data_IF_893110812926
#
_entry.id   IF_893110812926
#
_cell.length_a   1.000
_cell.length_b   1.000
_cell.length_c   1.000
_cell.angle_alpha   90.00
_cell.angle_beta   90.00
_cell.angle_gamma   90.00
#
_symmetry.space_group_name_H-M   'P 1'
#
loop_
_entity.id
_entity.type
_entity.pdbx_description
1 polymer ?
#
# COMPACT_ATOMS: atom_id res chain seq x y z
N UNK A 1 -14.11 -42.86 -29.35
CA UNK A 1 -14.03 -41.79 -29.41
C UNK A 1 -14.15 -40.84 -28.58
N UNK A 2 -12.89 -39.73 -29.06
CA UNK A 2 -12.23 -38.78 -28.46
C UNK A 2 -13.56 -37.55 -28.72
N UNK A 3 -14.47 -37.12 -27.70
CA UNK A 3 -15.17 -36.26 -28.31
C UNK A 3 -14.92 -35.14 -27.92
N UNK A 4 -14.27 -34.47 -29.13
CA UNK A 4 -13.76 -33.24 -29.14
C UNK A 4 -15.16 -32.10 -28.05
N UNK A 5 -14.35 -31.95 -27.56
CA UNK A 5 -14.84 -30.71 -26.37
C UNK A 5 -14.98 -29.57 -27.00
N UNK A 6 -15.11 -29.19 -28.03
CA UNK A 6 -14.86 -27.91 -28.90
C UNK A 6 -15.64 -26.41 -29.10
N UNK A 7 -17.11 -26.55 -28.41
CA UNK A 7 -17.61 -25.70 -28.39
C UNK A 7 -17.20 -24.51 -27.48
N UNK A 8 -16.03 -23.77 -27.45
CA UNK A 8 -15.73 -23.02 -26.73
C UNK A 8 -16.64 -21.68 -27.92
N UNK A 9 -17.41 -20.93 -27.23
CA UNK A 9 -18.31 -19.45 -27.59
C UNK A 9 -17.80 -18.39 -27.42
N UNK A 10 -16.79 -17.79 -28.07
CA UNK A 10 -16.42 -16.23 -27.72
C UNK A 10 -17.71 -15.46 -27.81
N UNK A 11 -18.00 -14.75 -26.61
CA UNK A 11 -18.81 -13.72 -26.48
C UNK A 11 -18.12 -12.49 -26.02
N UNK A 12 -18.73 -11.14 -26.26
CA UNK A 12 -18.59 -9.82 -25.27
C UNK A 12 -19.27 -10.39 -23.91
N UNK A 13 -18.14 -9.65 -23.12
CA UNK A 13 -18.70 -9.45 -21.84
C UNK A 13 -19.81 -8.83 -21.35
N UNK A 14 -20.40 -7.71 -22.14
CA UNK A 14 -21.90 -7.65 -21.37
C UNK A 14 -22.68 -8.11 -22.61
N UNK A 15 -22.67 -9.27 -23.60
CA UNK A 15 -23.56 -10.16 -23.74
C UNK A 15 -23.57 -11.55 -23.12
N UNK A 16 -22.10 -11.58 -22.51
CA UNK A 16 -22.32 -12.70 -21.19
C UNK A 16 -23.13 -12.11 -20.21
N UNK A 17 -22.90 -11.01 -19.26
CA UNK A 17 -23.85 -10.34 -18.17
C UNK A 17 -25.44 -10.65 -18.69
N UNK A 18 -26.19 -10.19 -19.58
CA UNK A 18 -27.45 -10.42 -20.22
C UNK A 18 -27.66 -11.63 -20.07
N UNK A 19 -26.79 -12.81 -20.11
CA UNK A 19 -27.20 -14.33 -20.59
C UNK A 19 -27.59 -14.63 -19.12
N UNK A 20 -26.60 -13.94 -18.28
CA UNK A 20 -26.70 -14.50 -16.87
C UNK A 20 -27.61 -13.88 -16.01
N UNK A 21 -27.92 -12.69 -16.35
CA UNK A 21 -29.41 -12.14 -15.62
C UNK A 21 -30.77 -12.73 -16.61
N UNK A 22 -30.79 -13.68 -17.81
CA UNK A 22 -31.76 -13.84 -18.51
C UNK A 22 -31.89 -15.28 -17.96
N UNK A 23 -30.91 -15.75 -17.00
CA UNK A 23 -30.77 -17.26 -16.53
C UNK A 23 -30.52 -18.37 -17.67
N UNK A 24 -29.97 -17.99 -18.54
CA UNK A 24 -30.05 -18.79 -19.49
C UNK A 24 -29.60 -20.27 -18.99
N UNK A 25 -29.63 -21.48 -19.27
CA UNK A 25 -29.18 -22.52 -18.44
C UNK A 25 -28.41 -23.80 -19.24
N UNK A 26 -27.74 -22.46 -20.37
CA UNK A 26 -26.44 -23.33 -20.59
C UNK A 26 -25.12 -22.57 -19.40
N UNK A 27 -25.50 -21.85 -18.39
CA UNK A 27 -24.29 -21.12 -17.97
C UNK A 27 -24.60 -21.50 -16.49
N UNK A 28 -23.63 -20.91 -15.52
CA UNK A 28 -23.63 -21.13 -14.07
C UNK A 28 -24.04 -19.94 -13.65
N UNK A 29 -25.37 -20.41 -12.72
CA UNK A 29 -26.17 -18.86 -12.60
C UNK A 29 -25.42 -18.34 -11.35
N UNK A 30 -25.16 -16.78 -11.80
CA UNK A 30 -24.30 -16.52 -10.79
C UNK A 30 -25.12 -14.67 -10.84
N UNK A 31 -25.76 -14.40 -9.94
CA UNK A 31 -26.15 -12.95 -9.32
C UNK A 31 -25.76 -12.10 -9.74
N UNK A 32 -25.64 -11.12 -10.79
CA UNK A 32 -25.15 -10.31 -11.55
C UNK A 32 -25.43 -8.90 -10.69
N UNK A 33 -26.34 -9.00 -9.53
CA UNK A 33 -26.61 -7.60 -8.98
C UNK A 33 -25.72 -7.68 -7.35
N UNK A 34 -25.03 -8.92 -6.98
CA UNK A 34 -24.51 -9.19 -6.10
C UNK A 34 -22.71 -8.83 -6.08
N UNK A 35 -21.75 -9.41 -5.32
CA UNK A 35 -20.42 -9.52 -5.26
C UNK A 35 -19.71 -9.27 -6.87
N UNK A 36 -20.43 -10.58 -7.54
CA UNK A 36 -19.89 -10.82 -8.49
C UNK A 36 -20.36 -10.02 -9.91
N UNK A 37 -21.01 -9.48 -9.97
CA UNK A 37 -21.59 -8.22 -10.65
C UNK A 37 -21.08 -6.81 -10.40
N UNK A 38 -20.04 -6.94 -9.54
CA UNK A 38 -19.09 -5.96 -9.19
C UNK A 38 -18.13 -6.09 -10.37
N UNK A 39 -17.35 -7.45 -10.49
CA UNK A 39 -16.58 -7.86 -12.03
C UNK A 39 -17.26 -6.84 -12.88
N UNK A 40 -18.42 -7.25 -13.34
CA UNK A 40 -18.85 -6.49 -14.79
C UNK A 40 -19.00 -4.63 -15.21
N UNK A 41 -19.51 -4.64 -13.36
CA UNK A 41 -19.01 -2.76 -13.45
C UNK A 41 -17.80 -2.69 -13.20
N UNK A 42 -16.89 -2.98 -12.42
CA UNK A 42 -15.94 -2.90 -12.80
C UNK A 42 -14.38 -2.47 -14.55
N UNK A 43 -15.30 -4.03 -15.37
CA UNK A 43 -14.66 -3.81 -16.40
C UNK A 43 -15.34 -2.86 -17.15
N UNK A 44 -16.80 -2.86 -17.20
CA UNK A 44 -17.50 -1.48 -18.01
C UNK A 44 -17.24 -0.16 -17.61
N UNK A 45 -16.73 0.45 -16.30
CA UNK A 45 -16.08 1.30 -15.95
C UNK A 45 -15.38 1.42 -17.01
N UNK A 46 -14.05 0.60 -16.95
CA UNK A 46 -12.78 1.27 -17.02
C UNK A 46 -12.55 0.68 -18.62
N UNK A 47 -13.33 0.55 -19.71
CA UNK A 47 -13.28 0.04 -21.14
C UNK A 47 -14.37 1.57 -21.39
N UNK A 48 -14.97 2.25 -20.71
CA UNK A 48 -15.79 3.14 -21.31
C UNK A 48 -15.60 4.73 -20.54
N UNK A 49 -14.38 4.64 -19.92
CA UNK A 49 -13.66 5.66 -19.51
C UNK A 49 -12.61 6.44 -20.40
N UNK A 50 -12.84 7.99 -20.74
CA UNK A 50 -12.02 8.76 -21.24
C UNK A 50 -10.69 8.81 -20.73
N UNK A 51 -9.50 7.76 -21.06
CA UNK A 51 -8.32 8.11 -20.32
C UNK A 51 -7.76 9.12 -20.62
N UNK A 52 -7.81 9.70 -21.92
CA UNK A 52 -7.53 11.43 -22.30
C UNK A 52 -8.12 12.07 -21.37
N UNK A 53 -9.53 12.64 -21.20
CA UNK A 53 -9.80 13.53 -20.08
C UNK A 53 -9.37 13.05 -18.55
N UNK A 54 -9.58 11.98 -18.29
CA UNK A 54 -8.92 12.11 -17.41
C UNK A 54 -7.26 11.96 -16.93
N UNK A 55 -7.10 12.22 -17.92
CA UNK A 55 -5.88 12.33 -17.66
C UNK A 55 -5.07 13.27 -17.66
N UNK A 56 -5.94 14.74 -18.24
CA UNK A 56 -5.82 16.08 -18.62
C UNK A 56 -6.91 16.40 -16.78
N UNK A 57 -7.47 15.81 -16.56
CA UNK A 57 -8.04 15.63 -14.87
C UNK A 57 -7.03 16.36 -14.28
N UNK A 58 -6.29 14.70 -13.83
CA UNK A 58 -5.03 14.69 -12.89
C UNK A 58 -3.91 15.49 -13.44
N UNK A 59 -3.92 16.21 -14.33
CA UNK A 59 -2.76 17.01 -14.66
C UNK A 59 -3.55 18.18 -14.39
N UNK A 60 -3.82 18.76 -14.37
CA UNK A 60 -4.57 20.14 -13.73
C UNK A 60 -4.60 19.66 -11.96
N UNK A 61 -5.17 18.64 -11.55
CA UNK A 61 -4.82 18.35 -10.03
C UNK A 61 -3.55 18.16 -9.31
N UNK A 62 -2.53 17.81 -10.00
CA UNK A 62 -0.84 18.09 -10.16
C UNK A 62 -0.65 19.30 -9.92
N UNK A 63 -1.11 19.96 -11.10
CA UNK A 63 -0.84 21.47 -11.20
C UNK A 63 -1.16 22.49 -10.16
N UNK A 64 -2.31 22.00 -8.95
CA UNK A 64 -2.73 22.75 -7.53
C UNK A 64 -1.35 22.64 -6.85
N UNK A 65 -0.56 21.94 -6.79
CA UNK A 65 0.94 21.68 -6.02
C UNK A 65 1.77 22.40 -6.37
N UNK A 66 2.12 23.71 -6.00
CA UNK A 66 3.41 23.97 -6.53
C UNK A 66 4.48 23.34 -6.11
N UNK A 67 5.75 23.32 -7.14
CA UNK A 67 7.03 22.87 -6.76
C UNK A 67 7.79 23.89 -5.66
N UNK A 68 7.85 23.83 -4.46
CA UNK A 68 8.39 24.70 -3.54
C UNK A 68 10.24 23.82 -3.05
N UNK A 69 11.03 24.52 -3.17
CA UNK A 69 12.39 23.85 -2.46
C UNK A 69 12.19 24.21 -1.08
N UNK A 70 12.25 23.26 -0.33
CA UNK A 70 12.41 23.48 0.87
C UNK A 70 13.84 23.27 1.54
N UNK A 71 13.94 24.42 2.38
CA UNK A 71 15.89 24.74 2.47
C UNK A 71 15.81 24.60 4.44
N UNK A 72 16.95 24.72 4.59
CA UNK A 72 16.67 24.13 6.05
C UNK A 72 18.31 24.95 6.67
N UNK A 73 17.95 25.85 7.32
CA UNK A 73 19.14 26.84 7.75
C UNK A 73 19.92 25.48 8.62
N UNK A 74 21.24 24.63 8.39
CA UNK A 74 22.06 23.70 9.32
C UNK A 74 22.93 24.99 10.07
N UNK A 75 22.94 26.28 10.32
CA UNK A 75 24.33 27.09 11.02
C UNK A 75 23.85 26.57 12.37
N UNK A 76 25.18 26.40 12.84
CA UNK A 76 25.56 25.67 14.52
C UNK A 76 25.15 24.36 14.42
N UNK A 77 25.15 22.89 13.46
CA UNK A 77 25.12 22.08 13.48
C UNK A 77 26.96 22.00 13.52
N UNK A 78 27.49 20.75 14.16
CA UNK A 78 29.09 20.45 14.14
C UNK A 78 28.98 19.28 12.95
N UNK A 79 29.91 18.76 12.22
CA UNK A 79 30.27 17.70 11.65
C UNK A 79 29.69 16.40 11.94
N UNK A 80 29.89 16.14 13.26
CA UNK A 80 28.96 14.84 13.80
C UNK A 80 27.58 14.90 13.79
N UNK A 81 26.88 15.98 14.17
CA UNK A 81 25.43 16.22 13.95
C UNK A 81 24.76 16.20 12.50
N UNK A 82 25.82 16.77 11.51
CA UNK A 82 25.63 16.51 10.26
C UNK A 82 25.87 15.42 9.12
N UNK A 83 26.56 14.08 10.26
CA UNK A 83 26.70 12.92 9.89
C UNK A 83 25.48 11.96 10.71
N UNK A 84 25.25 12.30 11.24
CA UNK A 84 23.69 12.03 12.24
C UNK A 84 22.29 12.39 11.76
N UNK A 85 22.34 13.15 10.62
CA UNK A 85 21.33 13.76 10.10
C UNK A 85 21.13 12.97 8.65
N UNK A 86 22.31 12.74 8.43
CA UNK A 86 22.38 11.94 6.89
C UNK A 86 21.70 10.57 7.31
N UNK A 87 22.17 9.98 8.02
CA UNK A 87 21.75 8.80 9.17
C UNK A 87 20.27 8.93 9.96
N UNK A 88 19.62 9.94 10.21
CA UNK A 88 18.23 10.39 10.16
C UNK A 88 17.15 10.09 9.12
N UNK A 89 17.99 10.81 7.92
CA UNK A 89 17.00 10.86 6.47
C UNK A 89 16.98 9.16 5.68
N UNK A 90 17.84 8.78 5.91
CA UNK A 90 17.90 7.38 5.83
C UNK A 90 17.17 6.61 6.65
N UNK A 91 17.21 6.77 7.82
CA UNK A 91 16.21 6.13 8.30
C UNK A 91 14.74 6.65 8.31
N UNK A 92 14.41 7.99 8.11
CA UNK A 92 13.18 8.80 7.66
C UNK A 92 12.53 8.14 6.47
N UNK A 93 13.50 7.70 5.22
CA UNK A 93 12.80 6.94 3.92
C UNK A 93 12.61 5.60 4.38
N UNK A 94 13.16 4.87 5.49
CA UNK A 94 12.98 3.42 5.58
C UNK A 94 11.14 3.87 6.06
N UNK A 95 10.52 4.88 6.64
CA UNK A 95 9.45 4.71 7.62
C UNK A 95 8.45 5.47 6.52
N UNK A 96 9.12 5.93 5.26
CA UNK A 96 8.12 5.91 4.14
C UNK A 96 7.86 4.75 3.40
N UNK A 97 8.87 3.71 3.07
CA UNK A 97 8.62 2.41 2.86
C UNK A 97 7.10 1.39 3.39
N UNK A 98 7.63 1.60 4.75
CA UNK A 98 6.73 1.26 5.41
C UNK A 98 4.94 2.08 5.83
N UNK A 99 5.27 3.55 5.56
CA UNK A 99 3.64 3.91 5.53
C UNK A 99 3.36 3.50 3.66
N UNK A 100 4.13 3.32 3.17
CA UNK A 100 3.47 3.02 1.52
C UNK A 100 2.89 1.84 1.56
N UNK A 101 3.32 0.99 2.30
CA UNK A 101 3.01 -0.61 2.66
C UNK A 101 1.11 -0.70 3.45
N UNK A 102 1.24 0.10 4.33
CA UNK A 102 0.04 0.70 5.71
C UNK A 102 -0.91 1.47 4.67
N UNK A 103 -0.89 2.37 3.75
CA UNK A 103 -2.00 3.12 3.14
C UNK A 103 -2.54 1.74 1.94
N UNK A 104 -2.13 0.67 1.62
CA UNK A 104 -2.37 -0.03 0.16
C UNK A 104 -1.86 -0.96 0.01
N UNK A 105 -2.45 -2.23 0.28
CA UNK A 105 -1.08 -3.40 -0.07
C UNK A 105 -0.89 -3.62 -1.33
N UNK A 106 -1.66 -2.73 -2.27
CA UNK A 106 -0.85 -3.36 -3.81
C UNK A 106 -0.61 -2.02 -4.16
N UNK A 107 0.11 -0.47 -3.28
CA UNK A 107 1.11 0.61 -3.71
C UNK A 107 2.29 0.04 -3.54
N UNK A 108 3.29 -0.93 -3.59
CA UNK A 108 4.61 -1.48 -3.48
C UNK A 108 4.92 -1.93 -5.34
N UNK A 109 3.50 -2.41 -5.56
CA UNK A 109 3.80 -3.19 -7.08
C UNK A 109 2.65 -2.35 -8.05
N UNK A 110 2.06 -1.17 -7.75
CA UNK A 110 2.11 -0.26 -8.26
C UNK A 110 3.25 0.69 -8.97
N UNK A 111 3.98 1.28 -7.68
CA UNK A 111 5.07 1.80 -7.69
C UNK A 111 6.53 0.77 -8.93
N UNK A 112 6.25 -0.18 -8.35
CA UNK A 112 7.30 -0.74 -9.33
C UNK A 112 6.83 -0.84 -10.86
N UNK A 113 5.44 -1.09 -11.23
CA UNK A 113 5.60 -1.06 -12.22
C UNK A 113 4.89 0.55 -13.25
N UNK A 114 4.77 1.25 -12.56
CA UNK A 114 4.84 3.09 -12.87
C UNK A 114 6.71 3.00 -13.38
N UNK A 115 7.36 2.23 -12.07
CA UNK A 115 8.43 2.56 -12.60
C UNK A 115 9.03 2.32 -14.05
N UNK A 116 8.56 0.63 -14.29
CA UNK A 116 8.82 0.21 -15.37
C UNK A 116 8.55 0.56 -16.56
N UNK A 117 7.16 1.73 -15.85
CA UNK A 117 6.40 2.11 -17.87
C UNK A 117 6.65 3.55 -17.62
N UNK A 118 7.07 4.16 -16.99
CA UNK A 118 7.70 6.06 -16.69
C UNK A 118 7.66 6.50 -17.88
N UNK A 119 8.10 6.09 -19.22
CA UNK A 119 8.52 6.79 -20.32
C UNK A 119 7.31 6.18 -21.58
N UNK A 120 6.58 5.44 -21.54
CA UNK A 120 5.62 4.62 -22.22
C UNK A 120 4.47 5.54 -22.60
N UNK A 121 4.43 6.31 -22.07
CA UNK A 121 3.32 7.82 -22.28
C UNK A 121 3.48 8.47 -20.92
N UNK A 122 2.35 10.36 -21.66
CA UNK A 122 2.73 11.13 -20.62
C UNK A 122 1.94 11.00 -19.33
N UNK A 123 1.07 10.03 -19.08
CA UNK A 123 0.34 9.22 -17.85
C UNK A 123 1.12 8.89 -16.90
N UNK A 124 2.35 7.93 -18.00
CA UNK A 124 3.14 7.56 -16.59
C UNK A 124 4.40 8.14 -16.00
N UNK A 125 4.60 9.43 -16.90
CA UNK A 125 4.93 10.67 -15.79
C UNK A 125 4.15 10.86 -14.38
N UNK A 126 2.94 10.37 -14.79
CA UNK A 126 2.37 10.95 -13.34
C UNK A 126 2.68 10.66 -12.03
N UNK A 127 3.78 10.08 -11.71
CA UNK A 127 4.13 9.49 -10.50
C UNK A 127 3.47 10.26 -9.35
N UNK A 128 2.44 9.41 -8.31
CA UNK A 128 2.23 9.18 -7.46
C UNK A 128 1.05 10.61 -6.97
N UNK A 129 0.11 11.01 -7.79
CA UNK A 129 -1.00 12.01 -7.33
C UNK A 129 -2.20 10.76 -7.28
N UNK A 130 -3.18 10.75 -6.33
CA UNK A 130 -3.87 9.96 -6.24
C UNK A 130 -4.89 11.09 -4.77
N UNK A 131 -5.28 12.01 -5.13
CA UNK A 131 -6.07 12.96 -4.10
C UNK A 131 -7.48 12.47 -3.84
N UNK A 132 -7.85 11.18 -4.66
CA UNK A 132 -9.38 10.61 -4.28
C UNK A 132 -9.27 9.24 -3.80
N UNK A 133 -8.29 8.37 -3.59
CA UNK A 133 -8.50 7.11 -3.37
C UNK A 133 -9.24 5.89 -3.81
N UNK A 134 -9.02 6.65 -5.38
CA UNK A 134 -9.23 5.57 -6.87
C UNK A 134 -8.13 5.40 -7.00
N UNK A 135 -7.86 4.25 -7.44
CA UNK A 135 -7.04 3.35 -8.49
C UNK A 135 -7.11 4.66 -9.89
N UNK A 136 -5.80 5.05 -10.29
CA UNK A 136 -5.45 5.51 -11.64
C UNK A 136 -5.18 4.78 -12.65
N UNK A 137 -4.24 3.79 -12.38
CA UNK A 137 -3.93 2.26 -13.18
C UNK A 137 -4.10 1.47 -12.46
N UNK A 138 -5.78 1.09 -13.38
CA UNK A 138 -5.83 -0.29 -13.57
C UNK A 138 -5.53 -0.91 -14.85
N UNK A 139 -4.32 -1.22 -14.77
CA UNK A 139 -4.16 -2.51 -15.54
C UNK A 139 -4.74 -3.64 -15.88
N UNK A 140 -5.30 -3.26 -17.43
CA UNK A 140 -6.97 -4.04 -17.88
C UNK A 140 -6.63 -5.53 -18.04
N UNK A 141 -5.45 -6.09 -17.42
CA UNK A 141 -5.10 -7.63 -18.01
C UNK A 141 -4.99 -8.65 -17.33
N UNK A 142 -5.60 -7.83 -15.95
CA UNK A 142 -5.94 -8.95 -14.63
C UNK A 142 -7.27 -9.54 -14.50
N UNK A 143 -7.46 -10.22 -14.80
CA UNK A 143 -9.05 -11.46 -14.65
C UNK A 143 -9.20 -13.04 -15.68
N UNK A 144 -8.19 -12.90 -16.29
CA UNK A 144 -8.15 -14.40 -17.23
C UNK A 144 -6.75 -15.04 -17.00
N UNK A 145 -6.68 -16.31 -16.03
CA UNK A 145 -5.55 -17.47 -16.13
C UNK A 145 -5.61 -18.38 -17.44
N UNK A 146 -5.13 -17.91 -18.72
CA UNK A 146 -4.32 -19.12 -19.51
C UNK A 146 -4.48 -20.63 -18.41
N UNK A 147 -5.19 -21.20 -18.90
CA UNK A 147 -5.28 -22.87 -18.78
C UNK A 147 -4.01 -23.58 -19.31
N UNK A 148 -3.12 -23.86 -18.73
CA UNK A 148 -1.80 -24.57 -19.47
C UNK A 148 -2.32 -25.20 -21.12
N UNK A 149 -3.56 -25.92 -20.65
CA UNK A 149 -4.19 -26.30 -21.94
C UNK A 149 -5.06 -26.13 -22.75
N UNK A 150 -4.65 -24.23 -23.41
CA UNK A 150 -5.67 -23.37 -23.84
C UNK A 150 -5.72 -23.62 -25.26
N UNK A 151 -6.78 -24.72 -25.99
CA UNK A 151 -7.03 -25.30 -26.70
C UNK A 151 -6.41 -24.97 -28.53
N UNK A 152 -6.37 -23.82 -28.45
CA UNK A 152 -5.76 -22.71 -29.82
C UNK A 152 -4.94 -21.82 -29.54
N UNK A 153 -3.44 -21.66 -30.11
CA UNK A 153 -2.36 -20.07 -30.24
C UNK A 153 -3.17 -19.76 -31.32
N UNK A 154 -3.32 -18.36 -31.13
CA UNK A 154 -4.04 -17.31 -32.51
C UNK A 154 -2.89 -16.84 -32.80
N UNK A 155 -2.79 -16.69 -34.17
CA UNK A 155 -1.52 -16.09 -34.61
C UNK A 155 -1.54 -14.34 -34.76
N UNK A 156 -0.87 -14.17 -34.51
CA UNK A 156 -0.08 -12.21 -34.08
C UNK A 156 -0.95 -11.77 -32.48
N UNK A 157 -1.89 -12.86 -32.00
CA UNK A 157 -2.16 -12.58 -30.50
C UNK A 157 -1.04 -12.69 -29.72
N UNK A 158 -0.54 -12.02 -28.83
CA UNK A 158 0.38 -12.04 -28.15
C UNK A 158 -0.14 -12.52 -26.51
N UNK A 159 -1.38 -12.72 -26.06
CA UNK A 159 -1.73 -13.20 -24.80
C UNK A 159 -2.07 -12.09 -24.20
N UNK A 160 -2.98 -11.91 -23.24
CA UNK A 160 -3.18 -11.13 -21.72
C UNK A 160 -1.84 -11.20 -21.25
N UNK A 161 -1.54 -9.57 -21.42
CA UNK A 161 0.08 -8.98 -20.67
C UNK A 161 -0.52 -8.70 -19.36
N UNK A 162 -0.24 -9.63 -18.65
CA UNK A 162 -0.52 -9.26 -17.03
C UNK A 162 0.06 -7.85 -16.50
N UNK A 163 -0.96 -6.72 -16.10
CA UNK A 163 -0.50 -5.48 -15.56
C UNK A 163 -1.64 -5.83 -14.30
N UNK A 164 -0.94 -5.60 -13.39
CA UNK A 164 -1.37 -6.11 -11.61
C UNK A 164 -2.33 -5.98 -11.53
N UNK A 165 -3.58 -6.20 -11.12
CA UNK A 165 -5.08 -5.80 -10.36
C UNK A 165 -4.82 -5.14 -9.22
N UNK A 166 -5.53 -3.75 -9.21
CA UNK A 166 -5.24 -2.41 -8.67
C UNK A 166 -6.98 -2.67 -7.84
N UNK A 167 -7.51 -2.79 -6.99
CA UNK A 167 -8.58 -2.80 -6.66
C UNK A 167 -9.13 -1.04 -6.76
N UNK A 168 -10.27 -1.16 -7.07
CA UNK A 168 -10.74 0.05 -8.00
C UNK A 168 -10.36 1.36 -6.61
N UNK A 169 -10.83 1.05 -5.62
CA UNK A 169 -10.86 1.22 -4.05
C UNK A 169 -10.17 1.03 -2.97
N UNK A 170 -9.64 2.02 -2.48
CA UNK A 170 -8.55 1.56 -1.13
C UNK A 170 -9.79 1.28 -0.18
N UNK A 171 -9.37 0.02 0.26
CA UNK A 171 -10.49 -0.26 1.61
C UNK A 171 -10.06 0.86 2.66
N UNK A 172 -11.10 1.03 3.76
CA UNK A 172 -11.31 1.76 4.46
C UNK A 172 -10.27 1.63 5.96
N UNK A 173 -9.77 0.65 5.83
CA UNK A 173 -8.84 -0.07 7.01
C UNK A 173 -7.46 -0.16 6.16
N UNK A 174 -7.47 0.62 5.33
CA UNK A 174 -6.36 0.31 4.30
C UNK A 174 -5.29 -1.45 4.27
N UNK A 175 -4.45 -1.24 4.80
CA UNK A 175 -3.74 -2.21 4.95
C UNK A 175 -3.56 -3.19 6.09
N UNK A 176 -4.26 -2.58 7.33
CA UNK A 176 -3.94 -2.98 9.10
C UNK A 176 -5.20 -3.88 8.66
N UNK A 177 -6.26 -4.32 8.68
CA UNK A 177 -6.98 -4.83 8.35
C UNK A 177 -7.19 -6.52 7.29
N UNK A 178 -8.04 -7.08 7.25
CA UNK A 178 -8.50 -7.98 6.13
C UNK A 178 -9.55 -6.87 5.42
N UNK A 179 -9.24 -7.21 4.08
CA UNK A 179 -10.14 -6.18 3.23
C UNK A 179 -11.59 -6.59 3.29
N UNK A 180 -11.91 -7.69 3.66
CA UNK A 180 -13.28 -8.22 3.79
C UNK A 180 -14.09 -7.38 5.13
N UNK A 181 -12.82 -7.21 5.88
CA UNK A 181 -13.34 -6.99 7.67
C UNK A 181 -14.82 -5.60 7.77
N UNK A 182 -15.60 -5.63 8.33
CA UNK A 182 -16.22 -4.44 8.40
C UNK A 182 -16.81 -4.08 10.06
N UNK A 183 -16.80 -2.87 10.37
CA UNK A 183 -17.13 -2.84 11.41
C UNK A 183 -18.30 -3.71 12.52
N UNK A 184 -18.86 -4.58 12.10
CA UNK A 184 -19.63 -5.21 12.88
C UNK A 184 -19.26 -6.63 13.58
N UNK A 185 -17.98 -7.04 12.42
CA UNK A 185 -17.00 -8.06 12.77
C UNK A 185 -16.09 -7.83 13.96
N UNK A 186 -16.54 -7.30 14.85
CA UNK A 186 -15.54 -6.78 16.32
C UNK A 186 -15.32 -7.56 17.21
N UNK A 187 -13.44 -7.60 17.38
CA UNK A 187 -13.05 -8.33 18.03
C UNK A 187 -12.55 -7.54 19.27
N UNK A 188 -12.13 -7.51 20.34
CA UNK A 188 -11.76 -5.94 21.24
C UNK A 188 -9.76 -6.10 21.60
N UNK A 189 -9.60 -5.99 20.44
CA UNK A 189 -7.77 -6.28 20.34
C UNK A 189 -6.84 -4.91 19.42
N UNK A 190 -6.50 -4.11 20.34
CA UNK A 190 -5.30 -3.57 19.05
C UNK A 190 -4.23 -4.36 18.70
N UNK A 191 -3.77 -4.17 17.55
CA UNK A 191 -2.89 -5.11 16.46
C UNK A 191 -3.37 -4.82 15.13
N UNK A 192 -2.48 -5.15 14.44
CA UNK A 192 -2.92 -5.63 12.93
C UNK A 192 -3.56 -6.85 13.10
N UNK A 193 -4.86 -7.38 11.72
CA UNK A 193 -5.14 -7.95 11.61
C UNK A 193 -4.79 -8.81 10.40
N UNK A 194 -4.01 -10.34 10.83
CA UNK A 194 -3.47 -10.95 10.10
C UNK A 194 -4.31 -12.08 9.31
N UNK A 195 -4.56 -12.30 7.92
CA UNK A 195 -5.39 -13.61 7.59
C UNK A 195 -4.58 -14.80 7.80
N UNK A 196 -4.80 -15.79 8.25
CA UNK A 196 -4.00 -16.87 7.73
C UNK A 196 -4.62 -17.51 6.30
N UNK A 197 -4.16 -17.15 5.39
CA UNK A 197 -4.29 -17.88 4.12
C UNK A 197 -2.97 -18.95 4.05
N UNK A 198 -2.99 -20.24 4.63
CA UNK A 198 -2.31 -21.35 3.43
C UNK A 198 -3.14 -21.36 2.87
N UNK A 199 -2.96 -20.29 1.46
CA UNK A 199 -2.99 -20.66 -0.05
C UNK A 199 -2.17 -21.77 -0.46
N UNK A 200 -1.75 -23.05 -0.03
CA UNK A 200 -1.60 -24.03 -0.92
C UNK A 200 -2.34 -24.82 -1.76
N UNK A 201 -2.56 -24.92 -2.99
CA UNK A 201 -3.70 -24.92 -4.07
C UNK A 201 -4.14 -25.95 -4.09
N UNK A 202 -4.64 -26.91 -2.71
CA UNK A 202 -4.69 -28.17 -2.81
C UNK A 202 -5.43 -28.22 -1.25
N UNK A 203 -7.00 -28.11 -1.20
CA UNK A 203 -8.17 -28.43 0.18
C UNK A 203 -8.73 -27.06 0.67
N UNK A 204 -9.45 -26.53 0.22
CA UNK A 204 -10.48 -25.85 0.46
C UNK A 204 -11.29 -26.89 1.29
N UNK A 205 -10.81 -27.16 2.63
CA UNK A 205 -11.61 -28.40 3.60
C UNK A 205 -12.69 -27.28 4.24
N UNK A 206 -14.07 -27.54 3.74
CA UNK A 206 -15.09 -27.22 4.92
C UNK A 206 -15.03 -27.24 6.03
N UNK A 207 -14.30 -26.19 6.74
CA UNK A 207 -14.01 -26.43 7.66
C UNK A 207 -13.13 -25.78 9.05
N UNK A 208 -12.24 -24.61 8.36
CA UNK A 208 -11.20 -23.86 8.78
C UNK A 208 -12.03 -22.73 9.43
N UNK A 209 -11.65 -22.37 10.40
CA UNK A 209 -12.04 -21.63 10.88
C UNK A 209 -11.10 -20.27 10.71
N UNK A 210 -11.02 -19.46 10.08
CA UNK A 210 -10.42 -18.19 9.30
C UNK A 210 -10.38 -17.12 11.09
N UNK A 211 -9.76 -17.46 11.80
CA UNK A 211 -8.69 -17.14 13.35
C UNK A 211 -8.28 -15.92 13.07
N UNK A 212 -8.80 -14.18 13.47
CA UNK A 212 -8.63 -13.08 13.19
C UNK A 212 -7.52 -13.41 14.25
N UNK A 213 -6.44 -13.12 14.62
CA UNK A 213 -5.34 -12.96 15.58
C UNK A 213 -4.24 -11.06 15.11
N UNK A 214 -4.25 -10.83 16.47
CA UNK A 214 -2.76 -9.38 16.25
C UNK A 214 -1.46 -9.55 16.38
N UNK A 215 -1.43 -9.12 15.00
CA UNK A 215 0.38 -9.26 15.06
C UNK A 215 0.92 -7.35 15.34
N UNK A 216 2.05 -7.64 16.24
CA UNK A 216 2.65 -5.96 16.82
C UNK A 216 3.64 -5.52 15.20
N UNK A 217 3.35 -4.56 14.97
CA UNK A 217 3.97 -3.47 14.00
C UNK A 217 5.78 -4.22 14.45
N UNK A 218 6.48 -4.01 14.85
CA UNK A 218 7.68 -4.64 15.34
C UNK A 218 7.82 -6.16 14.53
N UNK A 219 6.94 -6.97 14.91
CA UNK A 219 7.29 -8.52 13.98
C UNK A 219 6.72 -8.30 12.74
N UNK A 220 5.42 -7.14 12.55
CA UNK A 220 5.09 -7.64 10.56
C UNK A 220 6.18 -6.57 10.46
N UNK A 221 6.68 -5.18 10.37
CA UNK A 221 7.72 -4.71 10.00
C UNK A 221 8.74 -5.06 10.21
N UNK A 222 9.46 -6.11 11.00
CA UNK A 222 10.65 -6.24 11.58
C UNK A 222 11.80 -6.24 10.73
N UNK A 223 11.89 -6.47 9.22
CA UNK A 223 12.99 -6.14 8.31
C UNK A 223 13.05 -4.50 8.19
N UNK A 224 12.17 -4.06 8.02
CA UNK A 224 12.35 -2.62 7.91
C UNK A 224 12.41 -1.56 8.97
N UNK A 225 12.22 -2.04 10.61
CA UNK A 225 12.32 -1.37 11.51
C UNK A 225 13.84 -2.20 11.95
N UNK A 226 14.59 -3.03 12.02
CA UNK A 226 15.70 -3.41 12.18
C UNK A 226 16.39 -2.69 11.40
N UNK A 227 16.28 -2.20 10.36
CA UNK A 227 17.44 -1.56 9.28
C UNK A 227 17.50 0.28 10.04
N UNK A 228 15.92 0.77 10.31
CA UNK A 228 15.99 1.56 10.93
C UNK A 228 16.70 2.19 12.46
N UNK A 229 16.27 1.00 13.23
CA UNK A 229 16.84 0.65 14.59
C UNK A 229 18.18 0.78 14.54
N UNK A 230 19.10 0.17 13.72
CA UNK A 230 20.64 0.40 13.21
C UNK A 230 20.63 2.01 13.32
N UNK A 231 20.55 2.05 12.19
CA UNK A 231 20.42 3.59 11.44
C UNK A 231 20.37 4.82 12.72
N UNK A 232 19.27 4.50 13.30
CA UNK A 232 19.27 5.73 14.56
C UNK A 232 19.89 5.18 15.86
N UNK A 233 20.11 3.95 16.33
CA UNK A 233 21.38 3.86 16.86
C UNK A 233 22.95 4.20 16.43
N UNK A 234 22.84 4.02 15.44
CA UNK A 234 24.50 4.93 15.03
C UNK A 234 24.48 6.75 14.89
N UNK A 235 23.10 7.00 14.76
CA UNK A 235 22.63 8.18 14.54
C UNK A 235 23.71 9.22 15.86
N UNK A 236 22.38 8.38 17.10
CA UNK A 236 22.69 8.81 18.46
C UNK A 236 24.02 8.41 19.03
N UNK A 237 24.98 7.81 18.44
CA UNK A 237 26.69 7.55 18.97
C UNK A 237 27.12 8.66 18.41
N UNK A 238 26.73 9.73 16.91
CA UNK A 238 27.48 10.85 16.49
C UNK A 238 27.13 11.82 17.20
N UNK A 239 25.60 11.75 17.75
CA UNK A 239 25.27 12.87 17.75
C UNK A 239 25.94 14.04 19.63
N UNK A 240 25.88 15.20 19.49
CA UNK A 240 26.30 16.13 20.70
C UNK A 240 25.81 15.98 21.61
N UNK A 241 24.75 16.19 21.36
CA UNK A 241 23.27 16.36 22.65
C UNK A 241 23.21 15.03 23.41
N UNK A 242 23.61 15.17 24.50
CA UNK A 242 22.44 13.87 25.51
C UNK A 242 21.46 13.83 25.28
N UNK A 243 20.37 14.27 25.34
CA UNK A 243 18.80 14.77 25.41
C UNK A 243 18.74 13.37 24.13
N UNK A 244 19.25 14.20 22.65
CA UNK A 244 19.15 14.00 21.41
C UNK A 244 19.78 12.02 21.57
N UNK A 245 21.19 11.95 21.83
CA UNK A 245 21.21 10.83 22.13
C UNK A 245 20.54 9.76 22.30
N UNK A 246 19.86 9.85 23.96
CA UNK A 246 18.92 9.06 25.04
C UNK A 246 17.61 9.18 23.94
N UNK A 247 16.90 9.97 23.16
CA UNK A 247 15.88 9.87 22.22
C UNK A 247 16.08 8.66 20.66
N UNK A 248 16.99 9.22 20.31
CA UNK A 248 17.58 8.32 19.16
C UNK A 248 17.71 6.67 19.41
N UNK A 249 18.47 6.34 20.66
CA UNK A 249 18.90 5.12 21.30
C UNK A 249 17.21 4.36 21.75
N UNK A 250 16.76 5.27 22.58
CA UNK A 250 15.51 4.70 22.90
C UNK A 250 14.65 4.31 21.98
N UNK A 251 14.29 4.91 20.86
CA UNK A 251 13.23 5.19 19.48
C UNK A 251 13.84 3.76 18.65
N UNK A 252 15.43 3.75 18.86
CA UNK A 252 15.81 2.54 18.35
C UNK A 252 15.26 1.01 18.58
N UNK A 253 15.55 0.85 19.80
CA UNK A 253 14.88 -0.27 20.98
C UNK A 253 13.18 -0.10 20.70
N UNK A 254 13.16 0.91 20.85
CA UNK A 254 11.06 1.20 20.88
C UNK A 254 10.65 0.33 19.70
N UNK A 255 11.07 0.44 18.44
CA UNK A 255 10.76 -0.22 16.79
C UNK A 255 10.96 -1.97 17.05
N UNK A 256 12.16 -2.06 18.11
CA UNK A 256 12.06 -3.72 18.05
C UNK A 256 11.37 -4.40 19.08
N UNK A 257 10.76 -3.18 19.97
CA UNK A 257 9.98 -3.85 21.32
C UNK A 257 8.37 -3.62 21.46
N UNK A 258 8.14 -2.92 20.27
CA UNK A 258 6.98 -2.54 19.98
C UNK A 258 6.45 -1.34 21.04
N UNK A 259 7.06 -1.15 22.43
CA UNK A 259 6.89 -0.41 23.80
C UNK A 259 7.53 1.06 23.15
N UNK A 260 6.92 2.11 23.26
CA UNK A 260 7.29 3.30 22.62
C UNK A 260 7.09 4.47 23.79
N UNK A 261 6.86 3.64 25.29
CA UNK A 261 6.60 4.81 26.36
C UNK A 261 7.78 5.34 26.89
N UNK A 262 9.04 4.92 26.93
CA UNK A 262 10.22 5.56 27.22
C UNK A 262 11.20 6.14 26.50
N UNK A 263 10.78 6.04 24.99
CA UNK A 263 10.94 7.11 23.62
C UNK A 263 10.00 8.19 23.65
N UNK A 264 8.83 7.89 23.83
CA UNK A 264 8.30 9.41 23.79
C UNK A 264 8.32 10.32 25.42
N UNK A 265 8.72 9.85 26.15
CA UNK A 265 9.27 10.31 27.43
C UNK A 265 10.76 11.21 26.65
N UNK A 266 11.43 10.34 26.04
CA UNK A 266 12.99 10.96 25.53
C UNK A 266 12.65 12.00 24.86
N UNK A 267 11.31 12.37 23.46
CA UNK A 267 11.19 12.94 22.96
C UNK A 267 10.41 14.45 23.80
N UNK A 268 9.86 13.94 24.42
CA UNK A 268 9.50 15.15 25.43
C UNK A 268 10.31 16.01 25.83
N UNK A 269 11.28 15.52 26.92
CA UNK A 269 12.70 16.33 27.28
C UNK A 269 13.62 16.38 26.54
N UNK A 270 13.42 16.50 24.43
CA UNK A 270 14.61 16.64 23.82
C UNK A 270 14.77 17.98 23.67
N UNK A 271 16.11 18.43 24.48
CA UNK A 271 16.56 19.60 24.32
C UNK A 271 18.11 19.41 23.37
N UNK A 272 17.68 20.07 22.03
CA UNK A 272 19.00 19.83 21.04
C UNK A 272 18.55 20.95 19.90
N UNK A 273 19.91 21.20 18.67
CA UNK A 273 18.78 22.09 17.65
C UNK A 273 18.16 20.68 16.90
N UNK A 274 18.37 20.26 16.62
CA UNK A 274 17.64 19.04 15.92
C UNK A 274 16.81 18.40 16.34
N UNK A 275 15.44 19.10 15.98
CA UNK A 275 13.78 18.00 16.41
C UNK A 275 13.77 17.24 15.99
N UNK A 276 13.54 15.94 16.32
CA UNK A 276 13.30 14.61 15.22
C UNK A 276 11.92 13.91 16.04
N UNK A 277 11.49 13.71 14.96
CA UNK A 277 9.75 12.92 15.54
C UNK A 277 10.05 11.88 14.42
N UNK A 278 9.77 11.03 14.79
CA UNK A 278 10.29 9.52 14.21
C UNK A 278 9.60 8.35 14.34
N UNK A 279 8.30 7.84 14.17
CA UNK A 279 7.48 6.48 14.34
C UNK A 279 6.54 6.30 14.05
N UNK A 280 5.88 5.59 14.88
CA UNK A 280 4.20 5.60 14.43
C UNK A 280 3.18 6.37 15.40
N UNK A 281 1.97 7.13 15.34
CA UNK A 281 1.82 8.18 15.60
C UNK A 281 0.03 8.63 15.35
N UNK A 282 -0.19 8.72 14.12
CA UNK A 282 -1.23 9.48 13.66
C UNK A 282 -2.13 8.11 13.40
N UNK A 283 -3.87 8.34 13.54
CA UNK A 283 -4.90 7.25 13.09
C UNK A 283 -5.47 7.64 11.92
N UNK A 284 -4.77 8.72 11.25
CA UNK A 284 -5.81 9.24 10.11
C UNK A 284 -6.19 7.95 8.91
N UNK A 285 -5.33 7.22 8.54
CA UNK A 285 -5.77 6.34 7.85
C UNK A 285 -6.29 5.05 7.99
N UNK A 286 -6.16 4.94 8.55
CA UNK A 286 -7.71 3.89 9.62
C UNK A 286 -9.20 4.43 9.65
N UNK A 287 -9.35 4.84 8.55
CA UNK A 287 -10.87 5.07 8.36
C UNK A 287 -12.12 3.76 8.67
N UNK A 288 -11.40 3.11 9.03
CA UNK A 288 -12.76 1.61 9.29
C UNK A 288 -12.50 1.99 10.99
N UNK A 289 -11.62 2.10 11.90
CA UNK A 289 -11.81 1.68 13.40
C UNK A 289 -11.18 2.99 13.89
N UNK A 290 -10.11 3.94 13.07
CA UNK A 290 -9.30 4.82 13.94
C UNK A 290 -8.69 4.36 15.53
N UNK A 291 -8.05 3.18 14.81
CA UNK A 291 -6.84 2.48 16.35
C UNK A 291 -5.91 2.20 15.25
N UNK A 292 -5.50 2.26 14.38
CA UNK A 292 -4.15 1.97 13.89
C UNK A 292 -3.78 2.89 13.27
N UNK A 293 -2.55 2.87 13.78
CA UNK A 293 -1.41 3.92 13.80
C UNK A 293 -0.71 3.73 12.42
N UNK A 294 -0.29 5.07 11.73
CA UNK A 294 1.20 5.24 10.49
C UNK A 294 2.00 5.80 10.98
N UNK A 295 3.07 5.35 10.23
CA UNK A 295 4.74 5.59 10.75
C UNK A 295 5.07 6.90 9.61
N UNK A 296 5.66 8.19 10.29
CA UNK A 296 6.23 9.40 9.70
C UNK A 296 7.01 9.60 10.34
N UNK A 297 7.73 10.73 9.79
CA UNK A 297 8.85 11.17 9.70
C UNK A 297 8.63 12.44 9.39
N UNK A 298 9.21 13.55 10.58
CA UNK A 298 9.31 14.77 10.63
C UNK A 298 11.07 15.58 11.28
N UNK A 299 11.80 15.95 10.29
CA UNK A 299 12.96 16.75 10.89
C UNK A 299 12.84 18.40 10.61
N UNK A 300 12.96 18.62 12.16
CA UNK A 300 13.12 20.20 12.00
C UNK A 300 14.67 20.24 12.46
N UNK A 301 15.04 21.79 12.51
CA UNK A 301 16.07 22.30 12.82
C UNK A 301 15.16 23.65 13.83
N UNK A 302 15.62 23.74 14.78
CA UNK A 302 15.43 25.01 15.72
C UNK A 302 15.90 26.15 15.09
N UNK A 303 15.43 27.23 15.34
CA UNK A 303 16.29 28.55 15.09
C UNK A 303 16.77 28.85 16.56
N UNK A 304 18.23 29.20 17.13
CA UNK A 304 18.39 29.57 18.18
C UNK A 304 17.46 30.92 18.71
N UNK A 305 17.11 30.98 19.33
CA UNK A 305 16.05 32.05 20.17
C UNK A 305 17.05 32.95 20.74
#
# INVERSE_FOLDING_TARGET
MDTEVSDVKYISFGEYRSLLAEADPKYVPYDVNKQYGLLFDIITKRYKENNEERSQVLLKQLRRYAPVSLTAELTGLNDADMEALVLLIKAAMIMDEIFYLQVWYSNPVLREWLKEHADVSQLDSLKSCLDENEAFLTTADSAIKLLPEATKPITGWKGVQYRVAFPMIKPSGANFYPPDMDKMAQSSKLGLFAYNHIFDGTHLSAGSTCDLYSIAYSQEYHSFLTRASDLLHKAGDLVSSPSLKRLLHSKADAFLSNDYYDSDIAWMELDSMLDVTIGPYETYEDSLFGYKIDYHTKLQSDPPD
#
